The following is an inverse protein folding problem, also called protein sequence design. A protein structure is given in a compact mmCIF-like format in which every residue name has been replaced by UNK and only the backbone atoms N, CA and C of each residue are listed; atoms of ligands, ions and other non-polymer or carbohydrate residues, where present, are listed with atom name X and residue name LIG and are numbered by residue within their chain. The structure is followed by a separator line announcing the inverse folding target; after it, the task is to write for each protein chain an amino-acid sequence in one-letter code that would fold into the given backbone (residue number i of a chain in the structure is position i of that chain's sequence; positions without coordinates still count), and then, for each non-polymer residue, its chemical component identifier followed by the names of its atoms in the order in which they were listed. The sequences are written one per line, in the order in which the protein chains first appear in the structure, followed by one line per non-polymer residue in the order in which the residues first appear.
data_IF_276642935073
#
_entry.id   IF_276642935073
#
_cell.length_a   1.000
_cell.length_b   1.000
_cell.length_c   1.000
_cell.angle_alpha   90.00
_cell.angle_beta   90.00
_cell.angle_gamma   90.00
#
_symmetry.space_group_name_H-M   'P 1'
#
loop_
_entity.id
_entity.type
_entity.pdbx_description
1 polymer ?
#
# COMPACT_ATOMS: atom_id res chain seq x y z
N UNK A 1 4.78 -6.06 11.86
CA UNK A 1 3.47 -6.73 12.13
C UNK A 1 3.02 -6.60 10.72
N UNK A 2 2.25 -5.38 10.37
CA UNK A 2 1.42 -5.15 9.08
C UNK A 2 2.27 -5.58 7.57
N UNK A 3 3.39 -5.20 7.59
CA UNK A 3 4.12 -5.92 6.08
C UNK A 3 4.51 -7.05 6.34
N UNK A 4 4.90 -8.34 7.66
CA UNK A 4 4.70 -9.17 7.54
C UNK A 4 3.52 -9.90 7.04
N UNK A 5 2.27 -9.76 7.21
CA UNK A 5 1.14 -9.99 6.85
C UNK A 5 0.61 -9.78 5.25
N UNK A 6 1.26 -8.37 4.62
CA UNK A 6 1.16 -8.13 3.52
C UNK A 6 1.91 -9.19 2.49
N UNK A 7 3.49 -9.32 3.13
CA UNK A 7 4.53 -10.35 2.27
C UNK A 7 3.39 -12.14 2.54
N UNK A 8 3.02 -12.71 3.40
CA UNK A 8 2.24 -13.27 3.37
C UNK A 8 1.34 -13.71 2.12
N UNK A 9 -0.04 -12.88 2.37
CA UNK A 9 -0.73 -12.83 1.20
C UNK A 9 0.07 -12.28 0.28
N UNK A 10 0.66 -11.90 -0.02
CA UNK A 10 1.36 -11.53 -1.42
C UNK A 10 2.17 -13.17 -1.92
N UNK A 11 2.47 -13.78 -1.42
CA UNK A 11 3.18 -14.94 -1.29
C UNK A 11 2.22 -15.79 -1.75
N UNK A 12 1.42 -15.94 -0.77
CA UNK A 12 -0.22 -16.62 -1.35
C UNK A 12 -1.07 -16.17 -2.62
N UNK A 13 -0.47 -15.53 -3.36
CA UNK A 13 -1.29 -15.06 -4.41
C UNK A 13 -0.30 -15.24 -5.50
N UNK A 14 0.93 -15.52 -5.15
CA UNK A 14 1.89 -15.90 -6.21
C UNK A 14 2.01 -17.21 -6.30
N UNK A 15 1.12 -18.41 -5.40
CA UNK A 15 0.85 -19.71 -5.61
C UNK A 15 -0.42 -19.95 -6.15
N UNK A 16 -1.13 -19.12 -6.56
CA UNK A 16 -2.36 -19.41 -7.56
C UNK A 16 -3.03 -19.32 -6.29
N UNK A 17 -3.35 -19.19 -5.18
CA UNK A 17 -4.28 -19.67 -4.06
C UNK A 17 -5.47 -18.69 -3.87
N UNK A 18 -5.81 -17.31 -4.79
CA UNK A 18 -6.72 -16.75 -5.41
C UNK A 18 -6.43 -15.45 -5.60
N UNK A 19 -7.17 -14.17 -5.52
CA UNK A 19 -6.92 -12.50 -6.26
C UNK A 19 -7.11 -11.96 -4.17
N UNK A 20 -5.94 -10.70 -4.07
CA UNK A 20 -5.86 -9.97 -2.86
C UNK A 20 -6.16 -8.92 -3.76
N UNK A 21 -6.70 -7.87 -2.40
CA UNK A 21 -6.58 -6.47 -2.79
C UNK A 21 -5.51 -5.86 -2.17
N UNK A 22 -4.28 -5.40 -2.89
CA UNK A 22 -3.16 -4.76 -2.17
C UNK A 22 -2.35 -3.51 -2.48
N UNK A 23 -1.98 -2.82 -1.76
CA UNK A 23 -1.45 -1.49 -2.17
C UNK A 23 -0.42 -1.44 -2.50
N UNK A 24 -0.98 -0.73 -4.30
CA UNK A 24 0.44 -0.93 -5.48
C UNK A 24 2.11 -0.56 -4.64
N UNK A 25 2.03 0.59 -4.15
CA UNK A 25 3.26 0.72 -3.82
C UNK A 25 3.90 -0.57 -2.86
N UNK A 26 3.28 -1.31 -1.84
CA UNK A 26 3.89 -2.94 -1.32
C UNK A 26 4.02 -3.53 -2.40
N UNK A 27 3.63 -3.76 -3.29
CA UNK A 27 3.64 -4.91 -4.56
C UNK A 27 4.73 -3.92 -5.83
N UNK A 28 5.16 -3.48 -5.99
CA UNK A 28 5.82 -2.69 -7.04
C UNK A 28 6.40 -3.42 -8.12
N UNK A 29 7.52 -3.95 -6.88
CA UNK A 29 8.77 -5.04 -6.95
C UNK A 29 8.19 -6.13 -8.62
N UNK A 30 7.02 -6.62 -7.57
CA UNK A 30 6.64 -7.83 -8.24
C UNK A 30 5.62 -7.44 -9.28
N UNK A 31 5.14 -6.11 -9.39
CA UNK A 31 4.36 -5.59 -10.64
C UNK A 31 5.33 -5.24 -11.74
N UNK A 32 6.08 -5.05 -11.70
CA UNK A 32 7.46 -4.56 -12.33
C UNK A 32 7.81 -5.99 -12.99
N UNK A 33 8.13 -6.85 -12.18
CA UNK A 33 8.78 -8.28 -12.57
C UNK A 33 7.74 -8.92 -13.63
N UNK A 34 6.59 -8.59 -13.95
CA UNK A 34 5.42 -9.28 -14.24
C UNK A 34 5.03 -10.65 -13.35
N UNK A 35 5.44 -10.82 -11.68
CA UNK A 35 5.08 -11.65 -10.71
C UNK A 35 3.48 -11.67 -10.48
N UNK A 36 2.64 -10.29 -10.53
CA UNK A 36 1.64 -10.31 -10.20
C UNK A 36 0.87 -9.33 -11.68
N UNK A 37 -0.22 -10.06 -11.65
CA UNK A 37 -1.71 -9.73 -13.19
C UNK A 37 -2.15 -8.59 -12.11
N UNK A 38 -2.62 -7.16 -12.86
CA UNK A 38 -3.61 -6.25 -11.93
C UNK A 38 -5.21 -7.25 -12.54
N UNK A 39 -5.67 -7.78 -11.23
CA UNK A 39 -6.86 -8.37 -11.85
C UNK A 39 -8.20 -7.39 -11.56
N UNK A 40 -8.13 -6.09 -11.17
CA UNK A 40 -8.98 -5.22 -11.42
C UNK A 40 -8.37 -3.42 -11.11
N UNK A 41 -8.18 -3.18 -12.56
CA UNK A 41 -7.61 -1.66 -12.25
C UNK A 41 -9.23 -0.64 -12.07
N UNK A 42 -9.73 -0.97 -11.05
CA UNK A 42 -10.91 0.44 -11.13
C UNK A 42 -10.66 1.13 -9.60
N UNK A 43 -10.34 2.16 -9.71
CA UNK A 43 -10.28 3.03 -8.29
C UNK A 43 -10.97 2.87 -7.29
N UNK A 44 -10.30 2.77 -6.38
CA UNK A 44 -11.26 2.29 -5.32
C UNK A 44 -11.81 3.59 -4.48
N UNK A 45 -13.13 4.06 -4.34
CA UNK A 45 -13.64 4.85 -3.85
C UNK A 45 -14.14 5.15 -2.57
N UNK A 46 -13.29 4.16 -2.04
CA UNK A 46 -13.20 4.42 -0.11
C UNK A 46 -12.45 5.17 0.21
N UNK A 47 -12.53 5.59 1.51
CA UNK A 47 -11.26 6.83 2.64
C UNK A 47 -10.65 5.94 2.82
N UNK A 48 -10.19 4.78 3.04
CA UNK A 48 -9.30 4.08 3.60
C UNK A 48 -7.62 4.35 2.70
N UNK A 49 -6.78 5.08 3.55
CA UNK A 49 -5.49 5.49 2.94
C UNK A 49 -4.77 5.49 4.55
N UNK A 50 -3.47 5.31 4.11
CA UNK A 50 -2.26 5.54 4.82
C UNK A 50 -2.36 6.81 5.64
N UNK A 51 -2.55 7.33 6.89
CA UNK A 51 -2.21 8.30 7.55
C UNK A 51 -0.59 7.94 8.21
N UNK A 52 0.17 9.82 8.38
CA UNK A 52 0.92 9.72 9.13
C UNK A 52 0.22 10.10 10.70
N UNK A 53 1.29 9.21 11.35
CA UNK A 53 0.79 9.50 13.05
C UNK A 53 2.13 9.87 13.40
N UNK A 54 1.91 10.86 14.22
CA UNK A 54 2.96 11.79 14.95
C UNK A 54 2.53 12.12 16.04
N UNK A 55 3.27 12.56 17.12
CA UNK A 55 3.45 12.77 18.45
C UNK A 55 2.98 14.36 18.15
N UNK A 56 2.27 15.29 19.19
CA UNK A 56 1.96 16.25 18.42
C UNK A 56 2.40 17.37 18.98
N UNK A 57 3.76 16.90 19.90
CA UNK A 57 5.11 17.64 20.15
C UNK A 57 6.12 17.96 18.71
N UNK A 58 5.31 16.93 18.23
CA UNK A 58 6.99 16.98 16.70
C UNK A 58 6.42 17.92 15.48
N UNK A 59 4.91 17.86 15.57
CA UNK A 59 4.59 18.40 14.22
C UNK A 59 5.19 20.11 13.64
N UNK A 60 5.50 20.84 15.08
CA UNK A 60 6.55 21.71 14.48
C UNK A 60 8.19 21.47 13.95
N UNK A 61 8.21 20.49 14.09
CA UNK A 61 9.41 20.30 13.74
C UNK A 61 9.78 20.23 12.34
N UNK A 62 10.71 20.89 11.74
CA UNK A 62 10.90 21.17 9.82
C UNK A 62 10.27 20.19 8.96
N UNK A 63 11.09 19.19 9.41
CA UNK A 63 10.57 17.80 8.85
C UNK A 63 9.50 17.14 8.55
N UNK A 64 8.65 17.68 9.45
CA UNK A 64 7.35 16.58 9.49
C UNK A 64 6.00 17.51 9.14
N UNK A 65 6.11 18.13 8.00
CA UNK A 65 5.07 18.85 7.28
C UNK A 65 4.50 18.09 6.31
N UNK A 66 4.81 16.43 6.58
CA UNK A 66 3.69 15.37 5.80
C UNK A 66 2.68 15.87 5.94
N UNK A 67 1.47 16.28 5.43
CA UNK A 67 -0.24 16.32 5.44
C UNK A 67 -0.64 15.11 5.46
N UNK A 68 -0.33 14.53 4.42
CA UNK A 68 -0.88 13.85 3.33
C UNK A 68 -0.25 13.12 2.25
N UNK A 69 0.02 11.36 2.72
CA UNK A 69 0.44 10.81 1.80
C UNK A 69 -0.97 10.30 0.86
N UNK A 70 -1.27 11.21 -0.17
CA UNK A 70 -2.19 11.22 -1.13
C UNK A 70 -1.43 9.75 -1.99
N UNK A 71 -2.04 8.29 -1.89
CA UNK A 71 -1.68 7.47 -2.89
C UNK A 71 -2.66 7.79 -3.99
N UNK A 72 -2.18 8.48 -5.08
CA UNK A 72 -2.78 8.29 -6.48
C UNK A 72 -2.53 6.86 -7.06
N UNK A 73 -3.99 6.33 -7.07
CA UNK A 73 -4.52 5.43 -8.08
C UNK A 73 -4.70 6.11 -9.52
N UNK A 74 -3.48 5.93 -10.43
CA UNK A 74 -2.99 5.82 -11.62
C UNK A 74 -2.63 4.98 -12.28
#
# INVERSE_FOLDING_TARGET
MLFELVSIIAKATTTELGIALLPKFLIRNQLDKVEFLPALDLPLTNNFGYHWVTPFEQITYPHNRFHKMVLYTG
#
